data_IF_001874012521
#
_entry.id   IF_001874012521
#
_cell.length_a   1.000
_cell.length_b   1.000
_cell.length_c   1.000
_cell.angle_alpha   90.00
_cell.angle_beta   90.00
_cell.angle_gamma   90.00
#
_symmetry.space_group_name_H-M   'P 1'
#
loop_
_entity.id
_entity.type
_entity.pdbx_description
1 polymer ?
#
# COMPACT_ATOMS: atom_id res chain seq x y z
N UNK A 1 115.49 -25.96 -24.36
CA UNK A 1 114.80 -26.61 -23.59
C UNK A 1 113.83 -25.76 -23.01
N UNK A 2 112.26 -25.50 -23.09
CA UNK A 2 111.45 -25.20 -21.95
C UNK A 2 111.75 -23.13 -22.31
N UNK A 3 110.99 -22.32 -23.23
CA UNK A 3 110.90 -20.59 -22.86
C UNK A 3 108.96 -21.02 -23.52
N UNK A 4 108.19 -21.81 -22.58
CA UNK A 4 106.58 -21.38 -22.90
C UNK A 4 105.82 -21.31 -21.73
N UNK A 5 106.12 -21.03 -20.25
CA UNK A 5 105.19 -20.48 -19.44
C UNK A 5 105.06 -19.16 -19.46
N UNK A 6 106.55 -18.31 -20.10
CA UNK A 6 105.68 -16.81 -20.10
C UNK A 6 104.87 -16.12 -20.81
N UNK A 7 104.65 -16.75 -22.04
CA UNK A 7 104.06 -15.81 -22.97
C UNK A 7 102.59 -16.13 -22.35
N UNK A 8 102.10 -17.30 -21.66
CA UNK A 8 100.30 -17.41 -21.19
C UNK A 8 100.25 -16.72 -20.29
N UNK A 9 101.45 -16.00 -18.79
CA UNK A 9 100.68 -15.35 -18.04
C UNK A 9 100.81 -13.90 -18.44
N UNK A 10 101.25 -13.13 -19.48
CA UNK A 10 101.23 -11.87 -20.07
C UNK A 10 99.76 -12.06 -21.26
N UNK A 11 99.17 -13.32 -21.52
CA UNK A 11 98.15 -12.91 -22.21
C UNK A 11 96.93 -13.12 -21.28
N UNK A 12 97.18 -13.56 -19.78
CA UNK A 12 95.66 -13.56 -18.69
C UNK A 12 95.68 -12.21 -18.12
N UNK A 13 96.95 -11.73 -18.39
CA UNK A 13 96.42 -10.05 -17.49
C UNK A 13 96.03 -9.42 -18.71
N UNK A 14 95.90 -9.30 -19.36
CA UNK A 14 95.27 -8.51 -20.72
C UNK A 14 93.42 -8.66 -20.55
N UNK A 15 93.01 -9.85 -19.99
CA UNK A 15 91.85 -9.48 -20.36
C UNK A 15 91.05 -9.22 -18.93
N UNK A 16 91.65 -9.13 -18.22
CA UNK A 16 91.32 -8.25 -16.77
C UNK A 16 91.27 -6.78 -16.62
N UNK A 17 91.65 -6.08 -17.49
CA UNK A 17 91.56 -4.55 -18.12
C UNK A 17 90.73 -3.94 -18.67
N UNK A 18 89.26 -5.15 -19.14
CA UNK A 18 88.13 -4.61 -19.97
C UNK A 18 87.38 -4.22 -19.62
N UNK A 19 86.63 -4.64 -18.24
CA UNK A 19 85.80 -4.07 -16.90
C UNK A 19 85.78 -2.93 -16.74
N UNK A 20 85.82 -1.49 -17.91
CA UNK A 20 85.57 -0.54 -17.03
C UNK A 20 84.82 0.28 -17.50
N UNK A 21 83.74 1.03 -16.92
CA UNK A 21 83.02 2.01 -17.54
C UNK A 21 81.28 1.26 -18.17
N UNK A 22 80.76 0.60 -17.04
CA UNK A 22 79.44 0.93 -17.43
C UNK A 22 78.98 1.74 -17.18
N UNK A 23 78.70 2.62 -18.17
CA UNK A 23 78.04 3.69 -18.13
C UNK A 23 76.69 3.45 -17.47
N UNK A 24 76.20 4.11 -16.50
CA UNK A 24 75.03 4.38 -15.78
C UNK A 24 74.31 5.34 -16.63
N UNK A 25 73.70 5.32 -18.11
CA UNK A 25 73.06 5.98 -18.72
C UNK A 25 71.28 5.45 -17.60
N UNK A 26 71.09 6.33 -16.57
CA UNK A 26 69.88 6.84 -16.25
C UNK A 26 68.64 6.71 -17.38
N UNK A 27 68.13 5.36 -17.32
CA UNK A 27 66.94 5.24 -18.35
C UNK A 27 66.08 5.99 -17.69
N UNK A 28 66.04 7.55 -18.59
CA UNK A 28 65.33 8.24 -17.66
C UNK A 28 64.05 7.14 -18.15
N UNK A 29 62.88 6.76 -17.39
CA UNK A 29 62.02 6.00 -16.82
C UNK A 29 60.93 7.03 -17.79
N UNK A 30 60.99 6.71 -18.72
CA UNK A 30 59.63 7.28 -19.73
C UNK A 30 58.34 7.09 -19.00
N UNK A 31 58.06 8.28 -18.51
CA UNK A 31 56.77 8.78 -17.70
C UNK A 31 55.63 7.61 -18.44
N UNK A 32 54.81 6.79 -17.79
CA UNK A 32 53.28 5.89 -18.19
C UNK A 32 52.81 7.35 -18.91
N UNK A 33 52.06 6.44 -20.39
CA UNK A 33 51.28 7.35 -21.27
C UNK A 33 49.89 7.06 -20.61
N UNK A 34 49.25 8.43 -19.93
CA UNK A 34 48.04 8.04 -19.41
C UNK A 34 46.83 8.97 -20.23
N UNK A 35 45.77 8.03 -20.43
CA UNK A 35 44.75 8.76 -21.41
C UNK A 35 43.73 9.58 -20.05
N UNK A 36 43.91 10.85 -19.77
CA UNK A 36 43.10 11.41 -19.03
C UNK A 36 41.65 11.90 -19.92
N UNK A 37 41.05 11.82 -18.98
CA UNK A 37 39.22 13.13 -19.26
C UNK A 37 39.11 14.04 -18.13
N UNK A 38 38.22 14.72 -18.77
CA UNK A 38 37.83 15.48 -18.24
C UNK A 38 36.41 15.11 -17.11
N UNK A 39 36.37 15.74 -15.75
CA UNK A 39 34.75 15.12 -15.09
C UNK A 39 34.17 15.91 -15.45
N UNK A 40 32.70 15.11 -15.28
CA UNK A 40 31.72 15.55 -15.34
C UNK A 40 30.93 15.73 -14.36
N UNK A 41 30.22 16.72 -13.97
CA UNK A 41 29.30 17.24 -12.71
C UNK A 41 27.63 17.21 -13.86
N UNK A 42 27.42 15.91 -12.95
CA UNK A 42 25.73 15.71 -13.46
C UNK A 42 24.95 16.02 -12.03
N UNK A 43 23.18 16.09 -12.48
CA UNK A 43 22.64 15.97 -11.45
C UNK A 43 22.07 14.90 -11.39
N UNK A 44 22.34 14.40 -10.00
CA UNK A 44 22.09 12.89 -9.78
C UNK A 44 20.62 12.87 -8.82
N UNK A 45 19.80 11.68 -9.32
CA UNK A 45 19.03 11.78 -8.42
C UNK A 45 19.42 10.25 -7.52
N UNK A 46 19.27 10.04 -6.55
CA UNK A 46 19.38 8.81 -5.78
C UNK A 46 18.37 8.33 -5.72
N UNK A 47 18.23 6.73 -6.43
CA UNK A 47 17.25 6.33 -6.68
C UNK A 47 17.52 4.72 -6.52
N UNK A 48 16.42 3.63 -5.49
CA UNK A 48 16.66 2.62 -4.83
C UNK A 48 15.65 2.07 -5.27
N UNK A 49 15.75 0.24 -5.40
CA UNK A 49 15.06 -0.55 -5.90
C UNK A 49 14.46 -1.52 -4.90
N UNK A 50 13.16 -1.87 -4.58
CA UNK A 50 12.65 -3.01 -3.95
C UNK A 50 11.43 -3.47 -4.91
N UNK A 51 11.31 -5.24 -4.54
CA UNK A 51 10.41 -5.88 -4.47
C UNK A 51 9.31 -5.37 -3.80
N UNK A 52 8.22 -5.60 -4.31
CA UNK A 52 6.74 -4.89 -3.71
C UNK A 52 6.15 -5.60 -4.95
N UNK A 53 4.73 -5.92 -3.62
CA UNK A 53 3.06 -6.30 -4.25
C UNK A 53 2.32 -5.38 -4.47
N UNK A 54 1.51 -5.07 -5.46
CA UNK A 54 -0.12 -4.73 -5.56
C UNK A 54 -0.60 -5.42 -4.85
N UNK A 55 -1.28 -4.70 -4.09
CA UNK A 55 -2.78 -4.52 -2.98
C UNK A 55 -3.94 -3.96 -2.99
N UNK A 56 -4.79 -4.67 -3.36
CA UNK A 56 -6.63 -3.49 -3.31
C UNK A 56 -6.33 -2.88 -2.07
N UNK A 57 -6.78 -1.79 -2.23
CA UNK A 57 -7.41 -0.46 -1.26
C UNK A 57 -8.49 -0.93 -0.36
N UNK A 58 -9.21 -1.61 -1.24
CA UNK A 58 -10.74 -2.39 -0.57
C UNK A 58 -10.52 -3.87 -1.32
N UNK A 59 -10.46 -4.70 -0.17
CA UNK A 59 -11.16 -5.92 -0.82
C UNK A 59 -11.73 -6.93 0.45
N UNK A 60 -13.29 -7.54 -0.73
CA UNK A 60 -13.99 -8.10 0.40
C UNK A 60 -14.71 -8.98 0.08
N UNK A 61 -15.37 -10.36 0.75
CA UNK A 61 -15.99 -11.10 0.23
C UNK A 61 -17.63 -10.91 0.51
N UNK A 62 -18.03 -10.79 -0.50
CA UNK A 62 -19.79 -10.78 -0.54
C UNK A 62 -20.13 -12.21 0.05
N UNK A 63 -21.14 -11.78 0.99
CA UNK A 63 -21.88 -13.14 1.71
C UNK A 63 -23.49 -12.33 1.86
N UNK A 64 -23.92 -13.43 1.83
CA UNK A 64 -25.65 -13.36 2.70
C UNK A 64 -25.85 -13.40 3.88
N UNK A 65 -26.28 -12.22 4.38
CA UNK A 65 -27.16 -11.62 5.44
C UNK A 65 -28.42 -12.31 6.12
N UNK A 66 -28.99 -12.58 5.10
CA UNK A 66 -30.21 -13.69 5.36
C UNK A 66 -30.29 -15.15 4.64
N UNK A 67 -30.88 -16.05 5.08
CA UNK A 67 -31.29 -17.31 4.76
C UNK A 67 -32.39 -17.34 3.48
N UNK A 68 -32.28 -17.43 2.03
CA UNK A 68 -33.14 -17.61 1.31
C UNK A 68 -32.47 -18.34 -0.67
N UNK A 69 -33.71 -18.19 -0.94
CA UNK A 69 -33.31 -18.91 -2.26
C UNK A 69 -32.90 -17.45 -3.21
N UNK A 70 -31.50 -17.43 -4.24
CA UNK A 70 -31.11 -16.49 -4.88
C UNK A 70 -32.03 -16.26 -6.20
N UNK A 71 -32.74 -15.34 -6.25
CA UNK A 71 -33.49 -15.46 -7.21
C UNK A 71 -33.33 -14.84 -8.52
N UNK A 72 -31.64 -14.10 -8.53
CA UNK A 72 -31.30 -13.56 -9.82
C UNK A 72 -29.97 -13.07 -9.85
N UNK A 73 -29.24 -12.75 -10.52
CA UNK A 73 -27.63 -12.27 -10.40
C UNK A 73 -27.71 -11.06 -11.11
N UNK A 74 -27.57 -9.96 -11.12
CA UNK A 74 -27.49 -8.22 -11.45
C UNK A 74 -25.95 -8.08 -12.11
N UNK A 75 -25.02 -9.52 -12.57
CA UNK A 75 -23.97 -8.58 -12.86
C UNK A 75 -23.19 -9.57 -13.65
N UNK A 76 -22.24 -9.61 -14.45
CA UNK A 76 -21.48 -10.17 -15.48
C UNK A 76 -20.07 -10.47 -14.74
N UNK A 77 -19.49 -11.90 -14.39
CA UNK A 77 -18.07 -11.94 -13.96
C UNK A 77 -17.26 -11.55 -14.67
N UNK A 78 -16.20 -10.63 -13.68
CA UNK A 78 -15.00 -9.93 -14.18
C UNK A 78 -15.44 -8.80 -14.40
N UNK A 79 -16.77 -8.13 -14.19
CA UNK A 79 -17.00 -6.72 -14.82
C UNK A 79 -16.57 -5.86 -13.61
N UNK A 80 -16.34 -4.71 -13.84
CA UNK A 80 -16.41 -3.34 -12.69
C UNK A 80 -18.10 -2.89 -12.76
N UNK A 81 -17.81 -2.94 -10.92
CA UNK A 81 -19.35 -2.30 -10.55
C UNK A 81 -19.42 -1.26 -9.84
N UNK A 82 -20.20 -0.21 -9.85
CA UNK A 82 -20.19 0.70 -9.03
C UNK A 82 -20.62 0.55 -7.76
N UNK A 83 -20.55 1.43 -6.58
CA UNK A 83 -20.53 1.44 -5.30
C UNK A 83 -22.41 1.22 -5.15
N UNK A 84 -23.13 0.67 -4.71
CA UNK A 84 -24.60 0.50 -4.33
C UNK A 84 -25.22 0.06 -5.62
N UNK A 85 -24.43 -0.79 -6.32
CA UNK A 85 -25.34 -1.33 -7.57
C UNK A 85 -25.38 -2.68 -6.72
N UNK A 86 -26.38 -3.17 -7.06
CA UNK A 86 -27.11 -4.32 -7.04
C UNK A 86 -26.08 -5.99 -7.61
N UNK A 87 -25.53 -6.31 -6.56
CA UNK A 87 -24.96 -7.94 -7.09
C UNK A 87 -26.01 -8.56 -7.73
N UNK A 88 -27.38 -9.06 -6.22
CA UNK A 88 -27.61 -10.44 -6.35
C UNK A 88 -29.48 -9.96 -5.24
N UNK A 89 -30.14 -10.62 -6.22
CA UNK A 89 -31.70 -10.76 -4.97
C UNK A 89 -32.09 -11.81 -4.50
N UNK A 90 -32.03 -12.46 -3.43
CA UNK A 90 -32.80 -13.16 -2.67
C UNK A 90 -34.40 -13.08 -2.60
N UNK A 91 -34.81 -14.25 -3.13
CA UNK A 91 -36.25 -13.86 -2.93
C UNK A 91 -36.98 -13.54 -1.23
N UNK A 92 -37.60 -12.23 -1.79
CA UNK A 92 -38.48 -11.09 -0.34
C UNK A 92 -39.40 -11.56 -0.51
N UNK A 93 -40.28 -12.27 -0.22
CA UNK A 93 -41.84 -12.13 -0.68
C UNK A 93 -42.37 -12.91 1.07
N UNK A 94 -41.31 -13.70 1.49
CA UNK A 94 -41.34 -13.94 3.31
C UNK A 94 -41.13 -12.51 3.93
N UNK A 95 -39.61 -11.99 3.40
CA UNK A 95 -39.90 -10.82 4.06
C UNK A 95 -40.71 -9.61 4.20
N UNK A 96 -41.81 -9.16 2.77
CA UNK A 96 -42.34 -8.20 2.60
C UNK A 96 -43.61 -8.78 3.38
N UNK A 97 -43.83 -10.12 3.81
CA UNK A 97 -44.59 -10.10 4.35
C UNK A 97 -44.76 -10.25 5.88
N UNK A 98 -43.43 -10.00 6.43
CA UNK A 98 -42.86 -9.78 7.79
C UNK A 98 -43.16 -8.24 7.75
N UNK A 99 -42.54 -7.27 6.72
CA UNK A 99 -42.68 -6.05 7.17
C UNK A 99 -44.43 -5.34 6.92
N UNK A 100 -45.27 -5.95 6.02
CA UNK A 100 -46.86 -6.04 6.10
C UNK A 100 -47.46 -5.71 7.28
N UNK A 101 -46.85 -7.22 8.17
CA UNK A 101 -47.23 -7.82 9.01
C UNK A 101 -46.82 -6.49 10.73
N UNK A 102 -45.53 -6.29 10.50
CA UNK A 102 -45.27 -5.16 11.63
C UNK A 102 -45.71 -3.90 10.96
N UNK A 103 -45.87 -3.15 9.99
CA UNK A 103 -46.87 -1.78 9.40
C UNK A 103 -48.25 -2.17 10.49
N UNK A 104 -48.79 -3.07 10.21
CA UNK A 104 -49.97 -3.17 10.82
C UNK A 104 -50.02 -3.39 12.32
N UNK A 105 -49.26 -3.78 12.77
CA UNK A 105 -48.51 -3.76 14.14
C UNK A 105 -48.55 -2.36 15.31
N UNK A 106 -47.49 -1.76 14.15
CA UNK A 106 -47.59 -0.21 14.29
C UNK A 106 -48.47 0.71 14.16
N UNK A 107 -49.52 0.29 13.23
CA UNK A 107 -50.55 1.00 13.07
C UNK A 107 -51.69 1.05 14.12
N UNK A 108 -52.03 -0.06 14.74
CA UNK A 108 -52.31 -1.04 16.11
C UNK A 108 -52.13 -0.14 17.39
N UNK A 109 -50.51 0.11 17.31
CA UNK A 109 -50.16 0.62 18.35
C UNK A 109 -50.26 2.43 18.58
N UNK A 110 -50.49 3.07 17.19
CA UNK A 110 -50.77 3.96 17.03
C UNK A 110 -51.82 4.31 17.42
N UNK A 111 -52.83 4.07 17.05
CA UNK A 111 -54.20 3.90 17.49
C UNK A 111 -54.90 3.92 19.32
N UNK A 112 -53.72 2.70 19.88
CA UNK A 112 -54.17 2.41 21.39
C UNK A 112 -53.40 3.60 21.61
N UNK A 113 -51.92 4.31 21.08
CA UNK A 113 -51.81 5.45 22.15
C UNK A 113 -52.66 6.67 21.70
N UNK A 114 -53.20 6.99 20.74
CA UNK A 114 -54.38 8.01 20.15
C UNK A 114 -55.68 7.57 21.14
N UNK A 115 -56.45 6.78 21.50
CA UNK A 115 -57.05 6.26 22.81
C UNK A 115 -56.52 7.29 24.07
N UNK A 116 -55.70 6.24 24.15
CA UNK A 116 -54.53 6.95 25.56
C UNK A 116 -54.53 8.22 25.65
N UNK A 117 -53.93 8.79 24.60
CA UNK A 117 -53.97 10.50 25.13
C UNK A 117 -54.97 11.27 25.16
N UNK A 118 -56.48 11.27 23.95
CA UNK A 118 -57.73 11.22 24.84
C UNK A 118 -58.42 11.30 25.64
N UNK A 119 -57.86 9.83 26.29
CA UNK A 119 -58.89 9.64 27.59
C UNK A 119 -57.63 10.80 28.78
N UNK A 120 -56.47 10.70 28.63
CA UNK A 120 -55.67 11.41 29.58
C UNK A 120 -55.74 12.82 29.76
N UNK A 121 -56.04 13.19 28.24
CA UNK A 121 -56.03 14.41 28.14
C UNK A 121 -57.78 14.95 28.57
N UNK A 122 -59.44 13.98 28.50
CA UNK A 122 -59.92 14.01 29.24
C UNK A 122 -60.07 14.55 30.58
N UNK A 123 -59.14 13.40 31.53
CA UNK A 123 -58.73 12.69 32.43
C UNK A 123 -58.44 14.17 33.38
N UNK A 124 -57.39 14.75 32.67
CA UNK A 124 -56.52 16.30 32.80
C UNK A 124 -57.49 17.78 33.15
N UNK A 125 -59.00 17.59 32.54
CA UNK A 125 -59.85 18.50 32.12
C UNK A 125 -60.94 18.22 33.65
N UNK A 126 -60.98 16.98 33.87
CA UNK A 126 -61.89 16.63 34.71
C UNK A 126 -61.57 16.12 36.27
N UNK A 127 -60.45 16.11 36.75
CA UNK A 127 -59.49 16.52 37.60
C UNK A 127 -59.25 17.32 38.72
N UNK A 128 -59.37 18.58 37.79
CA UNK A 128 -59.71 19.89 38.86
C UNK A 128 -61.14 20.34 39.09
N UNK A 129 -61.98 19.77 38.74
CA UNK A 129 -63.75 19.68 38.39
C UNK A 129 -64.07 18.75 40.06
N UNK A 130 -63.13 17.81 40.62
CA UNK A 130 -63.70 16.86 41.36
C UNK A 130 -63.94 15.77 40.52
N UNK A 131 -64.05 15.72 39.80
CA UNK A 131 -65.46 14.34 38.54
C UNK A 131 -64.54 13.16 38.50
N UNK A 132 -63.68 13.08 38.68
CA UNK A 132 -62.47 11.96 39.05
C UNK A 132 -61.34 12.00 40.31
N UNK A 133 -60.93 10.89 40.93
CA UNK A 133 -59.79 10.87 41.60
C UNK A 133 -58.48 11.14 41.25
N UNK A 134 -57.58 11.45 41.96
CA UNK A 134 -56.06 11.27 41.61
C UNK A 134 -55.58 10.29 41.15
N UNK A 135 -55.78 8.85 42.01
CA UNK A 135 -55.91 7.90 41.46
C UNK A 135 -56.43 7.42 40.10
N UNK A 136 -57.62 7.52 39.56
CA UNK A 136 -58.09 7.22 38.37
C UNK A 136 -57.42 8.24 37.42
N UNK A 137 -56.83 9.64 37.69
CA UNK A 137 -55.80 9.96 36.72
C UNK A 137 -54.69 9.55 36.95
N UNK A 138 -53.84 8.82 37.79
CA UNK A 138 -53.07 8.50 38.06
C UNK A 138 -52.78 7.25 37.06
N UNK A 139 -53.59 6.20 36.89
CA UNK A 139 -53.93 5.40 35.95
C UNK A 139 -53.78 5.51 34.42
N UNK A 140 -54.69 6.84 34.06
CA UNK A 140 -54.62 7.45 33.02
C UNK A 140 -53.28 7.28 32.44
N UNK A 141 -52.66 8.11 33.30
CA UNK A 141 -51.30 8.63 32.68
C UNK A 141 -50.46 7.47 32.85
N UNK A 142 -50.54 6.11 33.74
CA UNK A 142 -49.59 4.95 33.56
C UNK A 142 -50.06 4.67 32.29
N UNK A 143 -51.05 4.36 31.66
CA UNK A 143 -51.79 3.67 30.50
C UNK A 143 -51.23 4.49 28.95
N UNK A 144 -51.12 5.49 29.53
CA UNK A 144 -50.60 6.67 28.19
C UNK A 144 -49.35 6.79 28.12
N UNK A 145 -48.26 6.21 29.41
CA UNK A 145 -47.05 5.98 28.96
C UNK A 145 -46.68 4.40 28.49
N UNK A 146 -47.75 3.36 28.97
CA UNK A 146 -47.66 2.19 28.21
C UNK A 146 -47.61 2.30 27.09
N UNK A 147 -48.89 2.93 26.72
CA UNK A 147 -49.24 3.19 24.85
C UNK A 147 -48.29 3.39 23.97
N UNK A 148 -47.17 4.74 24.46
CA UNK A 148 -45.96 4.91 23.93
C UNK A 148 -44.93 3.86 24.03
N UNK A 149 -44.67 3.45 25.14
CA UNK A 149 -43.93 2.39 24.97
C UNK A 149 -44.17 1.02 23.78
N UNK A 150 -45.36 0.59 23.94
CA UNK A 150 -46.09 -0.20 22.98
C UNK A 150 -45.47 0.49 21.59
N UNK A 151 -46.23 2.08 21.41
CA UNK A 151 -45.64 2.23 19.87
C UNK A 151 -44.18 2.32 19.77
N UNK A 152 -43.48 2.81 20.70
CA UNK A 152 -41.67 2.45 20.25
C UNK A 152 -41.62 1.09 20.09
N UNK A 153 -42.21 0.27 21.13
CA UNK A 153 -41.46 -0.94 20.17
C UNK A 153 -42.08 -1.52 19.17
N UNK A 154 -43.13 -1.37 18.78
CA UNK A 154 -43.83 -1.46 17.36
C UNK A 154 -42.99 -0.94 15.82
N UNK A 155 -42.29 0.52 16.36
CA UNK A 155 -41.71 0.97 15.32
C UNK A 155 -40.50 0.33 15.11
N UNK A 156 -39.55 0.11 16.60
CA UNK A 156 -38.38 -1.09 16.55
C UNK A 156 -38.53 -2.17 15.57
N UNK A 157 -39.81 -3.19 15.75
CA UNK A 157 -39.68 -4.88 15.05
C UNK A 157 -39.99 -4.55 13.75
N UNK A 158 -40.96 -3.15 12.86
CA UNK A 158 -41.16 -2.55 11.86
C UNK A 158 -39.36 -1.82 11.19
N UNK A 159 -38.60 -1.30 11.90
CA UNK A 159 -37.65 -1.52 11.88
C UNK A 159 -36.76 -2.54 11.27
N UNK A 160 -36.57 -3.59 12.31
CA UNK A 160 -35.72 -5.17 12.05
C UNK A 160 -36.42 -5.58 10.64
N UNK A 161 -37.80 -5.65 10.53
CA UNK A 161 -38.27 -6.48 9.32
C UNK A 161 -37.92 -5.30 8.07
N UNK A 162 -37.77 -3.93 7.64
CA UNK A 162 -37.66 -3.27 6.73
C UNK A 162 -35.98 -3.64 6.70
N UNK A 163 -35.25 -3.67 7.90
CA UNK A 163 -33.37 -4.12 7.31
C UNK A 163 -33.28 -5.89 6.74
N UNK A 164 -34.34 -6.39 7.24
CA UNK A 164 -33.79 -8.09 7.04
C UNK A 164 -34.23 -8.20 5.35
N UNK A 165 -35.71 -7.09 5.07
CA UNK A 165 -36.08 -7.10 3.79
C UNK A 165 -35.10 -6.49 3.06
N UNK A 166 -34.22 -5.53 3.30
CA UNK A 166 -32.98 -4.78 2.35
C UNK A 166 -31.41 -5.79 2.00
N UNK A 167 -31.71 -6.82 3.48
CA UNK A 167 -30.61 -7.38 2.79
C UNK A 167 -31.09 -8.80 2.00
N UNK A 168 -32.29 -8.78 1.58
CA UNK A 168 -32.57 -9.69 0.35
C UNK A 168 -32.31 -9.00 -1.01
N UNK A 169 -31.23 -7.49 -0.72
CA UNK A 169 -30.89 -6.73 -2.23
C UNK A 169 -29.35 -6.52 -1.97
N UNK A 170 -28.28 -7.48 -2.17
CA UNK A 170 -27.21 -7.62 -1.68
C UNK A 170 -26.40 -6.57 -2.98
N UNK A 171 -25.65 -5.78 -2.05
CA UNK A 171 -25.42 -4.14 -3.01
C UNK A 171 -23.87 -4.54 -2.94
N UNK A 172 -22.81 -3.90 -4.13
CA UNK A 172 -21.70 -3.52 -3.44
C UNK A 172 -21.20 -2.61 -2.76
N UNK A 173 -20.38 -2.79 -1.40
CA UNK A 173 -20.02 -2.03 -0.95
C UNK A 173 -19.20 -0.78 -1.06
N UNK A 174 -18.22 -0.97 -2.20
CA UNK A 174 -17.57 0.47 -2.80
C UNK A 174 -17.50 -0.19 -4.46
N UNK A 175 -16.99 0.63 -5.56
CA UNK A 175 -16.54 0.42 -7.14
C UNK A 175 -14.97 0.09 -6.95
N UNK A 176 -15.39 -1.38 -8.10
CA UNK A 176 -14.07 -2.30 -8.16
C UNK A 176 -15.20 -3.57 -9.48
N UNK A 177 -14.04 -4.02 -9.31
CA UNK A 177 -14.10 -5.13 -9.96
C UNK A 177 -14.75 -6.87 -9.04
N UNK A 178 -15.79 -7.22 -9.54
CA UNK A 178 -16.05 -8.04 -9.04
C UNK A 178 -15.55 -9.39 -9.66
N UNK A 179 -15.30 -10.92 -8.86
CA UNK A 179 -14.83 -11.83 -9.77
C UNK A 179 -15.70 -12.37 -9.72
N UNK A 180 -15.88 -14.29 -10.09
CA UNK A 180 -16.40 -15.26 -10.08
C UNK A 180 -17.40 -15.79 -9.16
N UNK A 181 -18.70 -16.18 -9.72
CA UNK A 181 -20.09 -16.68 -8.66
C UNK A 181 -19.64 -17.83 -8.44
N UNK A 182 -19.62 -18.37 -6.73
CA UNK A 182 -19.71 -19.46 -6.37
C UNK A 182 -21.04 -19.97 -5.88
N UNK A 183 -22.22 -19.47 -6.60
CA UNK A 183 -23.44 -19.53 -6.50
C UNK A 183 -24.46 -19.46 -7.72
N UNK A 184 -25.36 -20.61 -7.76
CA UNK A 184 -26.30 -20.24 -8.99
C UNK A 184 -27.62 -19.58 -9.03
N UNK A 185 -28.45 -19.18 -9.68
CA UNK A 185 -29.37 -18.81 -9.72
C UNK A 185 -30.70 -20.18 -8.96
N UNK A 186 -31.15 -20.41 -7.61
CA UNK A 186 -32.16 -20.88 -7.86
C UNK A 186 -31.70 -21.76 -6.00
N UNK A 187 -30.47 -21.35 -5.78
CA UNK A 187 -29.80 -21.88 -4.65
C UNK A 187 -30.10 -21.84 -3.58
N UNK A 188 -29.60 -22.22 -2.51
CA UNK A 188 -30.25 -21.68 -1.25
C UNK A 188 -29.02 -21.05 -0.20
N UNK A 189 -28.73 -19.82 -0.11
CA UNK A 189 -27.81 -19.00 0.28
C UNK A 189 -28.45 -18.74 1.75
N UNK A 190 -27.36 -18.53 2.87
CA UNK A 190 -27.06 -18.23 4.01
C UNK A 190 -25.95 -17.52 4.58
N UNK A 191 -25.99 -16.94 5.82
CA UNK A 191 -24.44 -16.41 6.57
C UNK A 191 -24.25 -17.70 6.59
N UNK A 192 -23.93 -18.97 6.62
CA UNK A 192 -23.32 -20.19 6.72
C UNK A 192 -22.48 -20.50 5.53
N UNK A 193 -23.58 -20.21 4.33
CA UNK A 193 -22.86 -20.32 2.69
C UNK A 193 -21.73 -20.38 2.41
N UNK A 194 -20.60 -19.32 2.98
CA UNK A 194 -19.88 -18.69 2.94
C UNK A 194 -19.82 -17.60 1.77
N UNK A 195 -18.95 -17.38 0.91
CA UNK A 195 -18.66 -16.69 0.21
C UNK A 195 -19.26 -16.48 -1.46
N UNK A 196 -20.17 -15.93 -1.66
CA UNK A 196 -20.96 -16.14 -2.79
C UNK A 196 -19.65 -15.33 -3.82
N UNK A 197 -18.84 -14.51 -3.82
CA UNK A 197 -18.52 -13.45 -4.92
C UNK A 197 -17.25 -12.99 -3.73
N UNK A 198 -16.04 -11.70 -4.49
CA UNK A 198 -15.45 -11.49 -4.26
C UNK A 198 -15.19 -10.07 -4.79
N UNK A 199 -15.30 -9.19 -4.38
CA UNK A 199 -15.10 -7.39 -4.91
C UNK A 199 -13.76 -6.60 -4.51
N UNK A 200 -12.96 -6.68 -5.36
CA UNK A 200 -11.86 -5.89 -5.29
C UNK A 200 -11.75 -4.41 -6.01
N UNK A 201 -11.34 -3.18 -5.22
CA UNK A 201 -11.04 -2.48 -5.65
C UNK A 201 -9.34 -2.19 -6.55
N UNK A 202 -9.70 -1.44 -7.67
CA UNK A 202 -8.19 -1.40 -8.53
C UNK A 202 -8.21 0.06 -8.86
N UNK A 203 -8.62 0.64 -8.72
CA UNK A 203 -7.98 1.89 -8.81
C UNK A 203 -8.77 3.39 -7.35
N UNK A 204 -7.77 3.84 -6.38
CA UNK A 204 -6.47 3.57 -6.53
C UNK A 204 -6.00 2.08 -6.19
N UNK A 205 -4.58 1.68 -6.08
CA UNK A 205 -3.86 0.48 -5.77
C UNK A 205 -2.80 0.54 -4.41
N UNK A 206 -2.55 -0.23 -3.56
CA UNK A 206 -1.80 0.13 -2.67
C UNK A 206 -0.57 -0.98 -3.25
N UNK A 207 0.53 -0.56 -3.38
CA UNK A 207 2.00 -1.29 -3.28
C UNK A 207 2.75 -1.53 -1.79
N UNK A 208 3.11 -2.54 -1.12
CA UNK A 208 3.38 -2.88 -0.12
C UNK A 208 5.02 -3.38 -0.38
N UNK A 209 5.65 -2.96 0.21
CA UNK A 209 7.29 -3.21 -0.09
C UNK A 209 7.80 -3.21 1.31
N UNK A 210 9.09 -3.49 1.33
CA UNK A 210 9.97 -3.68 2.96
C UNK A 210 11.46 -2.99 2.59
N UNK A 211 11.67 -2.38 3.00
CA UNK A 211 13.04 -1.60 3.29
C UNK A 211 13.94 -1.63 4.41
N UNK A 212 15.20 -1.78 4.72
CA UNK A 212 15.94 -1.70 5.42
C UNK A 212 15.98 -0.68 6.15
N UNK A 213 16.43 -0.28 7.89
CA UNK A 213 16.88 0.21 8.82
C UNK A 213 17.44 1.19 8.07
N UNK A 214 18.87 1.01 7.75
CA UNK A 214 19.98 1.78 7.05
C UNK A 214 19.32 2.48 5.51
N UNK A 215 18.60 1.93 4.62
CA UNK A 215 18.57 2.76 3.77
C UNK A 215 16.84 3.78 4.29
N UNK A 216 16.21 3.72 4.76
CA UNK A 216 14.90 4.21 5.64
C UNK A 216 15.52 5.54 6.43
N UNK A 217 16.70 5.27 6.78
CA UNK A 217 17.95 6.64 7.69
C UNK A 217 18.16 7.55 6.34
N UNK A 218 18.94 6.80 5.59
CA UNK A 218 19.91 7.29 4.48
C UNK A 218 18.99 8.03 3.31
N UNK A 219 17.53 7.71 3.26
CA UNK A 219 16.82 8.68 2.57
C UNK A 219 15.80 9.83 2.71
N UNK A 220 16.03 9.52 4.54
CA UNK A 220 15.18 10.48 5.03
C UNK A 220 13.66 10.60 5.66
N UNK A 221 13.77 9.15 5.36
CA UNK A 221 12.14 8.56 5.40
C UNK A 221 11.84 8.35 7.06
N UNK A 222 12.16 9.10 8.04
CA UNK A 222 12.41 8.68 9.29
C UNK A 222 11.22 9.79 10.04
N UNK A 223 10.79 10.95 9.18
CA UNK A 223 9.59 11.36 9.74
C UNK A 223 8.23 10.60 9.84
N UNK A 224 6.97 11.04 10.65
CA UNK A 224 5.83 10.60 10.91
C UNK A 224 5.54 11.79 11.04
N UNK A 225 4.73 12.21 10.27
CA UNK A 225 3.57 13.54 10.70
C UNK A 225 2.90 12.90 11.82
N UNK A 226 2.41 14.16 12.82
CA UNK A 226 1.86 13.80 13.51
C UNK A 226 0.25 13.22 13.62
N UNK A 227 -0.43 13.00 12.29
CA UNK A 227 -1.46 11.65 11.61
C UNK A 227 -0.99 10.28 11.55
N UNK A 228 0.23 10.22 11.59
CA UNK A 228 0.75 8.63 11.72
C UNK A 228 0.91 8.77 10.07
N UNK A 229 0.34 9.80 8.96
CA UNK A 229 0.97 9.29 7.80
C UNK A 229 2.73 9.62 7.50
N UNK A 230 3.47 8.74 6.64
CA UNK A 230 4.34 8.92 6.06
C UNK A 230 4.55 10.48 5.87
N UNK A 231 5.37 11.17 6.29
CA UNK A 231 5.62 12.21 5.34
C UNK A 231 6.89 11.77 3.91
N UNK A 232 6.19 12.63 2.87
CA UNK A 232 7.23 12.08 1.79
C UNK A 232 7.56 13.23 1.37
N UNK A 233 8.55 13.15 2.62
CA UNK A 233 9.57 14.53 2.20
C UNK A 233 10.74 13.85 1.25
N UNK A 234 9.96 14.23 -0.73
CA UNK A 234 10.63 14.45 -0.99
C UNK A 234 11.10 13.05 -1.84
N UNK A 235 10.28 12.24 -1.21
CA UNK A 235 10.39 10.61 -2.38
C UNK A 235 9.28 10.37 -3.20
N UNK A 236 9.83 10.25 -4.33
CA UNK A 236 8.88 9.58 -5.52
C UNK A 236 8.42 8.40 -5.84
N UNK A 237 7.47 7.56 -5.89
CA UNK A 237 7.46 6.34 -5.97
C UNK A 237 7.02 5.80 -7.59
N UNK A 238 7.65 5.71 -8.06
CA UNK A 238 7.67 4.89 -9.47
C UNK A 238 7.91 3.30 -9.77
N UNK A 239 7.14 2.79 -9.92
CA UNK A 239 6.75 1.57 -10.17
C UNK A 239 7.10 1.02 -11.92
N UNK A 240 7.87 -0.54 -11.46
CA UNK A 240 7.81 -0.90 -12.78
C UNK A 240 7.83 -2.35 -12.98
N UNK A 241 6.77 -2.21 -13.89
CA UNK A 241 6.35 -3.67 -14.35
C UNK A 241 7.55 -5.05 -14.88
N UNK A 242 7.29 -5.88 -14.87
CA UNK A 242 8.22 -7.37 -14.80
C UNK A 242 8.44 -7.46 -16.27
N UNK A 243 8.08 -6.68 -17.19
CA UNK A 243 8.32 -6.64 -18.27
C UNK A 243 9.40 -5.34 -18.61
N UNK A 244 9.85 -4.34 -17.61
CA UNK A 244 10.87 -3.73 -17.51
C UNK A 244 10.09 -2.24 -18.29
N UNK A 245 9.21 -2.49 -18.28
CA UNK A 245 8.58 -0.81 -18.75
C UNK A 245 8.11 -0.15 -17.44
N UNK A 246 8.18 1.29 -17.28
CA UNK A 246 7.92 2.10 -15.85
C UNK A 246 6.08 2.30 -16.15
N UNK A 247 5.66 1.95 -15.06
CA UNK A 247 4.60 3.05 -14.79
C UNK A 247 4.16 4.38 -14.78
N UNK A 248 3.17 4.88 -15.68
CA UNK A 248 3.37 5.98 -15.82
C UNK A 248 2.96 6.72 -14.64
N UNK A 249 2.15 6.20 -13.87
CA UNK A 249 1.62 7.43 -13.11
C UNK A 249 2.72 6.64 -11.44
N UNK A 250 3.14 8.06 -10.91
CA UNK A 250 3.40 8.06 -10.05
C UNK A 250 2.96 8.00 -8.65
N UNK A 251 3.63 6.99 -7.71
CA UNK A 251 2.91 6.83 -6.05
C UNK A 251 3.58 7.82 -5.10
N UNK A 252 2.63 7.55 -4.30
CA UNK A 252 3.09 8.34 -3.09
C UNK A 252 2.75 7.92 -1.76
N UNK A 253 3.86 7.95 -0.96
CA UNK A 253 3.94 6.86 0.66
C UNK A 253 3.10 7.51 1.08
N UNK A 254 1.72 6.64 1.68
CA UNK A 254 1.18 6.58 2.33
C UNK A 254 1.40 5.96 4.34
N UNK A 255 2.16 5.20 4.22
CA UNK A 255 2.10 4.19 5.18
C UNK A 255 3.37 3.52 5.52
N UNK A 256 4.19 3.90 6.46
CA UNK A 256 5.22 3.53 7.36
C UNK A 256 5.01 2.74 8.25
N UNK A 257 5.36 1.58 8.40
CA UNK A 257 5.40 0.10 9.51
C UNK A 257 5.58 1.09 10.96
N UNK A 258 5.32 0.64 12.20
CA UNK A 258 5.38 1.36 13.28
C UNK A 258 6.50 -0.03 14.12
N UNK A 259 6.89 -1.06 13.26
CA UNK A 259 8.17 -1.85 14.08
C UNK A 259 8.66 -1.57 12.86
N UNK A 260 10.27 -2.88 13.37
CA UNK A 260 11.31 -3.39 12.44
C UNK A 260 11.20 -4.87 12.48
N UNK A 261 10.86 -5.58 11.67
CA UNK A 261 11.16 -7.24 11.85
C UNK A 261 12.21 -7.31 12.17
N UNK A 262 12.41 -7.90 13.08
CA UNK A 262 13.68 -8.55 13.62
C UNK A 262 14.39 -9.65 12.90
N UNK A 263 13.96 -10.52 12.01
CA UNK A 263 14.53 -11.39 11.39
C UNK A 263 14.76 -10.96 10.33
N UNK A 264 14.53 -10.13 9.22
CA UNK A 264 15.02 -9.51 8.62
C UNK A 264 15.87 -8.07 8.61
N UNK A 265 15.52 -7.36 9.36
CA UNK A 265 16.19 -5.76 9.58
C UNK A 265 15.59 -4.85 9.10
N UNK A 266 13.91 -4.96 8.33
CA UNK A 266 13.47 -4.46 7.66
C UNK A 266 12.01 -3.69 7.90
N UNK A 267 11.70 -2.39 7.42
CA UNK A 267 10.57 -2.12 7.70
C UNK A 267 9.23 -2.34 6.88
N UNK A 268 7.91 -2.59 7.04
CA UNK A 268 7.10 -2.48 6.11
C UNK A 268 6.76 -0.95 5.69
N UNK A 269 6.74 -0.88 4.23
CA UNK A 269 6.12 0.63 3.78
C UNK A 269 4.85 0.29 2.46
N UNK A 270 4.12 1.17 2.47
CA UNK A 270 3.54 1.25 1.69
C UNK A 270 3.12 2.43 0.65
N UNK A 271 2.77 2.71 -0.57
CA UNK A 271 2.48 3.74 -1.34
C UNK A 271 1.07 3.59 -2.38
N UNK A 272 0.45 4.64 -1.86
CA UNK A 272 -0.72 4.73 -2.88
C UNK A 272 -0.40 5.06 -4.36
N UNK A 273 -1.28 4.07 -5.42
CA UNK A 273 -0.80 4.67 -6.87
C UNK A 273 -2.18 4.53 -7.28
N UNK A 274 -2.10 5.23 -7.93
CA UNK A 274 -3.33 5.70 -8.86
C UNK A 274 -3.25 4.75 -10.16
N UNK A 275 -4.27 4.31 -10.42
CA UNK A 275 -4.31 3.12 -11.72
C UNK A 275 -5.89 3.59 -11.97
N UNK A 276 -6.22 4.48 -13.09
CA UNK A 276 -7.51 4.30 -13.89
C UNK A 276 -7.81 3.44 -15.23
N UNK A 277 -6.42 3.17 -15.63
CA UNK A 277 -6.40 1.92 -16.84
C UNK A 277 -6.43 1.02 -16.56
N UNK A 278 -7.04 0.36 -15.12
CA UNK A 278 -6.87 -0.68 -14.38
C UNK A 278 -5.73 -1.78 -14.47
N UNK A 279 -4.23 -1.43 -14.90
CA UNK A 279 -3.68 -2.01 -15.61
C UNK A 279 -2.72 -2.90 -14.18
N UNK A 280 -2.46 -2.77 -13.31
CA UNK A 280 -2.25 -3.25 -11.98
C UNK A 280 -3.10 -4.06 -11.33
N UNK A 281 -2.76 -4.84 -10.87
CA UNK A 281 -4.09 -6.07 -10.49
C UNK A 281 -3.35 -6.48 -8.71
N UNK A 282 -4.27 -6.35 -7.71
CA UNK A 282 -3.88 -6.75 -7.00
C UNK A 282 -3.32 -8.53 -6.82
N UNK A 283 -2.12 -8.56 -6.06
CA UNK A 283 -1.35 -9.74 -6.17
C UNK A 283 -0.39 -9.96 -7.15
N UNK A 284 -0.28 -8.85 -7.93
CA UNK A 284 1.10 -8.65 -8.72
C UNK A 284 2.44 -8.52 -7.98
N UNK A 285 3.40 -8.93 -8.36
CA UNK A 285 4.63 -8.31 -7.91
C UNK A 285 4.89 -7.22 -8.75
N UNK A 286 5.92 -6.27 -8.63
CA UNK A 286 6.16 -5.38 -8.81
C UNK A 286 7.70 -4.85 -8.18
N UNK A 287 8.45 -3.97 -9.04
CA UNK A 287 9.53 -3.42 -8.65
C UNK A 287 9.14 -1.79 -8.17
N UNK A 288 9.27 -1.51 -6.52
CA UNK A 288 9.22 -0.25 -6.62
C UNK A 288 10.31 0.89 -6.60
N UNK A 289 10.42 1.26 -7.43
CA UNK A 289 11.51 2.12 -7.36
C UNK A 289 11.08 3.86 -6.62
N UNK A 290 12.51 3.82 -5.81
CA UNK A 290 12.14 5.16 -4.58
C UNK A 290 13.39 6.10 -5.17
N UNK A 291 12.50 7.59 -5.53
CA UNK A 291 13.59 8.31 -5.87
C UNK A 291 13.43 9.34 -4.78
N UNK A 292 14.84 10.23 -4.27
CA UNK A 292 14.81 11.13 -3.98
C UNK A 292 14.52 12.62 -5.00
N UNK A 293 13.67 13.17 -4.76
CA UNK A 293 12.91 14.44 -5.42
C UNK A 293 14.55 15.67 -5.80
N UNK A 294 14.98 15.63 -4.45
CA UNK A 294 16.20 16.71 -4.52
C UNK A 294 17.11 15.50 -5.36
N UNK A 295 17.77 16.80 -6.71
CA UNK A 295 18.87 15.94 -7.42
C UNK A 295 20.04 17.07 -6.38
N UNK A 296 21.21 15.75 -6.69
CA UNK A 296 22.44 16.79 -6.18
C UNK A 296 23.54 16.72 -6.98
N UNK A 297 24.50 17.79 -7.32
CA UNK A 297 25.19 17.62 -8.20
C UNK A 297 26.20 16.92 -7.68
N UNK A 298 26.80 16.00 -8.42
CA UNK A 298 27.90 14.54 -7.74
C UNK A 298 28.68 14.65 -9.31
N UNK A 299 30.19 14.83 -9.05
CA UNK A 299 31.07 14.87 -9.93
C UNK A 299 31.26 12.89 -10.68
N UNK A 300 30.86 12.52 -12.02
CA UNK A 300 31.33 11.49 -12.25
C UNK A 300 32.22 11.12 -12.56
N UNK A 301 32.67 9.85 -12.28
CA UNK A 301 34.30 9.48 -13.35
C UNK A 301 33.73 8.16 -13.61
N UNK A 302 34.59 7.74 -14.99
CA UNK A 302 34.68 6.60 -15.40
C UNK A 302 34.70 5.30 -14.64
N UNK A 303 34.29 4.70 -14.75
CA UNK A 303 34.38 3.32 -13.65
C UNK A 303 35.81 2.58 -14.04
N UNK A 304 36.44 2.71 -15.07
CA UNK A 304 38.12 2.57 -15.12
C UNK A 304 39.06 3.45 -14.81
N UNK A 305 38.79 4.69 -14.27
CA UNK A 305 39.40 5.57 -13.57
C UNK A 305 39.66 5.07 -12.44
N UNK A 306 38.39 4.53 -11.62
CA UNK A 306 38.64 3.80 -10.36
C UNK A 306 39.58 2.53 -10.42
N UNK A 307 40.50 3.12 -8.87
CA UNK A 307 41.60 2.25 -8.57
C UNK A 307 41.74 1.61 -7.50
N UNK A 308 41.42 0.69 -6.71
CA UNK A 308 41.31 0.42 -5.43
C UNK A 308 42.32 -0.64 -4.75
N UNK A 309 43.03 -0.55 -3.74
CA UNK A 309 44.01 -0.76 -3.00
C UNK A 309 43.67 -1.58 -1.27
N UNK A 310 44.43 -1.11 -0.51
CA UNK A 310 44.08 -1.53 0.68
C UNK A 310 43.56 -1.05 1.72
N UNK A 311 43.68 0.47 1.26
CA UNK A 311 43.14 1.65 1.62
C UNK A 311 41.86 2.09 1.07
N UNK A 312 41.58 1.91 0.28
CA UNK A 312 40.18 2.06 -0.49
C UNK A 312 40.38 2.36 -1.73
N UNK A 313 38.87 2.69 -2.31
CA UNK A 313 38.66 3.41 -3.82
C UNK A 313 39.62 4.58 -4.10
N UNK A 314 39.98 4.85 -5.15
CA UNK A 314 40.87 6.15 -5.30
C UNK A 314 40.94 6.62 -6.55
N UNK A 315 41.19 7.79 -7.56
CA UNK A 315 41.44 8.28 -8.95
C UNK A 315 42.67 9.09 -8.91
N UNK A 316 43.69 8.78 -9.98
CA UNK A 316 44.16 9.43 -10.33
C UNK A 316 44.05 10.68 -10.77
N UNK A 317 44.83 12.14 -10.13
CA UNK A 317 44.30 13.53 -10.84
C UNK A 317 45.40 14.14 -11.44
N UNK A 318 45.40 14.48 -12.40
CA UNK A 318 46.37 15.33 -12.81
C UNK A 318 46.42 17.02 -12.86
N UNK A 319 47.63 17.43 -11.58
CA UNK A 319 46.84 18.89 -12.30
C UNK A 319 48.23 19.61 -12.76
N UNK A 320 48.04 21.05 -14.05
CA UNK A 320 48.95 20.91 -14.91
C UNK A 320 50.16 20.16 -15.26
N UNK A 321 49.77 19.44 -16.35
CA UNK A 321 51.04 18.77 -16.92
C UNK A 321 51.66 18.20 -16.63
N UNK A 322 51.50 18.07 -15.02
CA UNK A 322 53.42 17.17 -14.96
C UNK A 322 53.44 16.15 -13.72
N UNK A 323 52.40 16.60 -13.22
CA UNK A 323 52.26 15.57 -12.22
C UNK A 323 51.08 14.95 -11.60
N UNK A 324 50.78 13.52 -11.27
CA UNK A 324 49.39 12.74 -10.96
C UNK A 324 49.72 12.70 -9.29
N UNK A 325 48.78 13.23 -9.12
CA UNK A 325 48.40 13.51 -7.92
C UNK A 325 46.96 12.36 -7.47
N UNK A 326 47.55 11.83 -6.00
CA UNK A 326 45.80 11.13 -5.62
C UNK A 326 45.08 11.75 -4.87
N UNK A 327 43.84 11.64 -5.45
CA UNK A 327 42.07 11.93 -4.42
C UNK A 327 41.86 11.33 -4.27
N UNK A 328 41.73 10.80 -2.87
CA UNK A 328 40.83 9.39 -2.03
C UNK A 328 39.47 10.09 -2.03
#
# INVERSE_FOLDING_TARGET
>A
MQKKPLVALMAATAILAGCGEANNAQRESQAPLVVTQDVTVIDYQPSKSYIGRIEAVEDTNITAQISGYLQARHFEEGQMVEKGQLLYSIEPSSFEAQVASAKAALAQAKASLKKAELDHQRGKNLLPRGSISQSEFDALTATLLGARAELEAANAQLKLAEVNLSYTQIRAPFSGRISDTKVSTGDLVSPSSGVLTTLVSLDPVHTSFSVSERERLAMGMDRIKGDGSAESNGVEVQLELENGQFFEHLGQLDFLGNRIDTKTGTIAMRALVPNPEHKLLPGQHIKVNLRDKNTRDVIVVPRRAVQTDLEGDFVMVTTEATSLNVAM
#
